data_IF_928715345754
#
_entry.id   IF_928715345754
#
_cell.length_a   1.000
_cell.length_b   1.000
_cell.length_c   1.000
_cell.angle_alpha   90.00
_cell.angle_beta   90.00
_cell.angle_gamma   90.00
#
_symmetry.space_group_name_H-M   'P 1'
#
loop_
_entity.id
_entity.type
_entity.pdbx_description
1 polymer ?
#
# COMPACT_ATOMS: atom_id res chain seq x y z
N UNK A 1 -10.51 15.61 -15.75
CA UNK A 1 -9.90 16.83 -15.87
C UNK A 1 -8.43 16.26 -16.82
N UNK A 2 -8.90 17.38 -17.59
CA UNK A 2 -7.40 17.69 -18.40
C UNK A 2 -5.67 17.69 -17.91
N UNK A 3 -5.63 19.00 -16.88
CA UNK A 3 -4.40 19.09 -16.11
C UNK A 3 -3.60 17.67 -15.43
N UNK A 4 -5.24 17.12 -14.62
CA UNK A 4 -5.24 16.47 -13.84
C UNK A 4 -4.50 14.68 -14.24
N UNK A 5 -4.83 14.69 -15.90
CA UNK A 5 -4.48 13.68 -16.79
C UNK A 5 -2.66 14.26 -16.98
N UNK A 6 -2.43 15.16 -17.36
CA UNK A 6 -0.81 15.05 -17.88
C UNK A 6 -0.25 14.71 -16.53
N UNK A 7 -0.72 16.26 -15.55
CA UNK A 7 0.46 15.69 -14.35
C UNK A 7 0.20 14.40 -13.47
N UNK A 8 -0.86 13.66 -13.87
CA UNK A 8 -0.82 11.85 -13.46
C UNK A 8 0.43 11.52 -13.93
N UNK A 9 0.42 11.49 -15.60
CA UNK A 9 1.43 10.92 -16.75
C UNK A 9 3.09 11.44 -16.11
N UNK A 10 3.13 12.77 -15.83
CA UNK A 10 4.38 13.24 -15.24
C UNK A 10 4.81 12.17 -14.03
N UNK A 11 4.01 12.45 -12.61
CA UNK A 11 4.09 12.05 -11.49
C UNK A 11 4.34 10.54 -11.89
N UNK A 12 3.58 9.46 -12.67
CA UNK A 12 4.21 8.38 -12.75
C UNK A 12 5.37 8.03 -13.31
N UNK A 13 5.97 8.72 -14.42
CA UNK A 13 7.02 8.68 -14.75
C UNK A 13 8.02 8.83 -14.23
N UNK A 14 8.05 10.12 -12.93
CA UNK A 14 8.86 10.50 -12.17
C UNK A 14 9.05 9.53 -10.94
N UNK A 15 7.68 8.80 -10.85
CA UNK A 15 7.90 7.79 -9.32
C UNK A 15 8.82 6.28 -10.24
N UNK A 16 8.43 6.53 -11.09
CA UNK A 16 8.94 4.87 -12.09
C UNK A 16 10.73 5.37 -11.86
N UNK A 17 11.14 6.05 -12.69
CA UNK A 17 12.26 6.90 -12.55
C UNK A 17 13.09 6.93 -10.47
N UNK A 18 12.69 6.93 -10.00
CA UNK A 18 12.78 7.58 -8.50
C UNK A 18 12.69 6.18 -7.99
N UNK A 19 12.05 5.45 -8.13
CA UNK A 19 11.96 3.87 -7.70
C UNK A 19 13.18 3.25 -8.04
N UNK A 20 13.47 3.26 -9.29
CA UNK A 20 14.35 2.42 -10.25
C UNK A 20 15.79 2.68 -9.01
N UNK A 21 15.80 4.17 -8.67
CA UNK A 21 17.02 4.29 -8.43
C UNK A 21 17.05 4.25 -6.83
N UNK A 22 15.83 4.05 -6.06
CA UNK A 22 15.73 4.35 -4.90
C UNK A 22 15.45 2.70 -4.14
N UNK A 23 15.49 1.46 -5.35
CA UNK A 23 14.93 0.34 -4.55
C UNK A 23 13.76 -0.13 -5.37
N UNK A 24 12.76 1.06 -5.24
CA UNK A 24 11.19 0.42 -5.07
C UNK A 24 10.82 -0.12 -7.25
N UNK A 25 10.01 -0.68 -6.64
CA UNK A 25 9.25 -1.17 -7.39
C UNK A 25 7.77 -1.05 -7.75
N UNK A 26 7.34 -0.49 -8.29
CA UNK A 26 5.70 0.12 -7.76
C UNK A 26 5.17 0.04 -9.75
N UNK A 27 4.39 -1.02 -9.65
CA UNK A 27 3.72 -1.24 -10.92
C UNK A 27 2.77 0.44 -11.51
N UNK A 28 2.29 0.76 -12.51
CA UNK A 28 1.28 2.20 -12.68
C UNK A 28 -0.16 1.76 -12.49
N UNK A 29 -0.50 2.61 -12.26
CA UNK A 29 -2.24 2.78 -12.15
C UNK A 29 -2.57 2.26 -10.83
N UNK A 30 -1.38 1.46 -9.47
CA UNK A 30 -2.18 1.03 -8.46
C UNK A 30 -2.61 2.14 -7.53
N UNK A 31 -1.90 2.93 -7.27
CA UNK A 31 -2.00 3.64 -5.76
C UNK A 31 -3.06 5.21 -6.60
N UNK A 32 -4.14 5.87 -6.10
CA UNK A 32 -4.50 6.89 -6.38
C UNK A 32 -3.50 8.34 -5.51
N UNK A 33 -4.04 8.87 -5.19
CA UNK A 33 -3.56 10.57 -4.83
C UNK A 33 -2.32 10.27 -3.87
N UNK A 34 -1.67 11.04 -3.58
CA UNK A 34 -0.83 11.16 -2.24
C UNK A 34 -0.04 9.97 -1.65
N UNK A 35 0.24 9.77 -2.17
CA UNK A 35 1.39 8.05 -1.92
C UNK A 35 2.14 8.96 -1.12
N UNK A 36 2.79 8.40 0.10
CA UNK A 36 3.71 8.59 0.61
C UNK A 36 4.47 7.24 1.16
N UNK A 37 6.34 7.83 0.58
CA UNK A 37 7.03 6.32 1.33
C UNK A 37 8.44 7.23 2.00
N UNK A 38 7.58 6.96 3.04
CA UNK A 38 8.98 8.19 3.87
C UNK A 38 10.06 7.46 4.06
N UNK A 39 10.73 6.88 3.82
CA UNK A 39 12.30 6.14 3.51
C UNK A 39 12.24 4.99 2.36
N UNK A 40 13.32 5.40 1.77
CA UNK A 40 13.69 4.26 0.69
C UNK A 40 14.38 3.38 1.02
N UNK A 41 14.05 2.44 0.50
CA UNK A 41 14.93 0.44 0.77
C UNK A 41 14.03 -0.21 -0.47
N UNK A 42 13.74 -1.06 0.08
CA UNK A 42 13.07 -1.98 -1.08
C UNK A 42 11.64 -1.95 -0.88
N UNK A 43 10.61 -1.67 -1.42
CA UNK A 43 9.19 -1.70 -1.93
C UNK A 43 9.01 -2.29 -3.29
N UNK A 44 7.98 -3.29 -3.08
CA UNK A 44 7.45 -3.98 -4.30
C UNK A 44 6.01 -3.95 -4.29
N UNK A 45 5.58 -3.39 -5.31
CA UNK A 45 3.97 -3.43 -5.74
C UNK A 45 3.38 -3.93 -7.17
N UNK A 46 2.95 -5.01 -6.97
CA UNK A 46 2.64 -5.97 -7.99
C UNK A 46 1.49 -5.30 -8.90
N UNK A 47 1.19 -5.46 -10.21
CA UNK A 47 0.54 -4.56 -10.80
C UNK A 47 -0.84 -5.92 -10.77
N UNK A 48 -1.83 -5.21 -11.10
CA UNK A 48 -3.74 -5.65 -11.20
C UNK A 48 -3.91 -5.06 -9.65
N UNK A 49 -3.33 -4.17 -8.97
CA UNK A 49 -4.18 -4.33 -7.59
C UNK A 49 -4.50 -2.55 -7.57
N UNK A 50 -5.77 -2.34 -7.09
CA UNK A 50 -6.17 -0.88 -6.91
C UNK A 50 -6.06 -0.35 -5.52
N UNK A 51 -5.29 0.52 -5.23
CA UNK A 51 -5.05 1.07 -3.93
C UNK A 51 -5.61 2.48 -3.77
N UNK A 52 -6.28 3.07 -2.80
CA UNK A 52 -6.91 4.38 -2.80
C UNK A 52 -6.12 5.36 -2.88
N UNK A 53 -6.48 6.56 -2.35
CA UNK A 53 -5.45 7.35 -1.60
C UNK A 53 -4.73 7.85 -0.80
N UNK A 54 -3.59 8.47 -0.53
CA UNK A 54 -3.06 8.71 0.63
C UNK A 54 -2.46 7.57 1.46
N UNK A 55 -1.68 6.66 0.74
CA UNK A 55 -1.60 5.34 0.98
C UNK A 55 -0.05 5.39 1.46
N UNK A 56 0.35 5.10 2.95
CA UNK A 56 1.99 5.17 3.12
C UNK A 56 2.69 4.05 3.17
N UNK A 57 3.52 4.07 2.39
CA UNK A 57 4.06 2.71 2.60
C UNK A 57 5.63 2.76 3.03
N UNK A 58 5.96 2.09 4.08
CA UNK A 58 7.36 2.02 4.67
C UNK A 58 8.58 0.93 3.69
N UNK A 59 9.55 1.03 4.53
CA UNK A 59 10.51 -0.05 3.70
C UNK A 59 10.48 -1.34 4.07
N UNK A 60 10.95 -2.45 2.81
CA UNK A 60 11.02 -3.64 2.97
C UNK A 60 8.91 -4.08 2.60
N UNK A 61 8.14 -3.80 2.29
CA UNK A 61 7.09 -3.91 2.17
C UNK A 61 6.74 -4.55 0.84
N UNK A 62 5.75 -5.45 0.69
CA UNK A 62 5.68 -5.94 -0.58
C UNK A 62 4.24 -6.22 -0.67
N UNK A 63 3.38 -5.59 -1.76
CA UNK A 63 1.59 -6.17 -2.36
C UNK A 63 1.91 -6.73 -3.36
N UNK A 64 1.92 -8.04 -3.68
CA UNK A 64 1.95 -9.18 -4.86
C UNK A 64 0.64 -8.43 -5.74
N UNK A 65 1.30 -9.03 -6.54
CA UNK A 65 0.53 -9.07 -8.38
C UNK A 65 -0.96 -9.80 -7.87
N UNK A 66 -2.10 -9.15 -8.70
CA UNK A 66 -3.43 -10.13 -8.54
C UNK A 66 -4.23 -9.08 -8.53
N UNK A 67 -5.17 -9.13 -7.81
CA UNK A 67 -6.83 -8.26 -7.91
C UNK A 67 -6.86 -7.98 -6.47
N UNK A 68 -6.06 -7.07 -5.78
CA UNK A 68 -6.30 -6.99 -4.58
C UNK A 68 -6.58 -5.02 -5.04
N UNK A 69 -7.80 -5.35 -3.32
CA UNK A 69 -8.14 -3.54 -3.58
C UNK A 69 -7.86 -3.22 -1.70
N UNK A 70 -8.03 -1.87 -1.70
CA UNK A 70 -7.86 -1.01 -0.36
C UNK A 70 -7.99 0.33 -1.06
N UNK A 71 -8.96 1.00 0.36
CA UNK A 71 -10.00 2.03 0.15
C UNK A 71 -8.35 3.04 0.58
N UNK A 72 -8.87 4.14 1.15
CA UNK A 72 -7.57 5.53 1.14
C UNK A 72 -7.31 4.87 3.00
N UNK A 73 -6.15 5.93 2.93
CA UNK A 73 -5.13 5.86 4.06
C UNK A 73 -4.65 4.31 4.83
N UNK A 74 -3.86 3.72 3.52
CA UNK A 74 -3.57 2.15 3.91
C UNK A 74 -2.61 2.52 4.10
N UNK A 75 -2.09 1.42 5.44
CA UNK A 75 -0.37 2.08 6.20
C UNK A 75 0.29 0.72 6.32
N UNK A 76 1.35 0.55 5.52
CA UNK A 76 2.11 -0.90 5.62
C UNK A 76 3.14 -0.05 6.48
N UNK A 77 3.27 -0.64 7.63
CA UNK A 77 4.56 -0.83 8.89
C UNK A 77 5.52 -1.59 7.85
N UNK A 78 6.76 -1.14 8.17
CA UNK A 78 8.18 -1.69 7.61
C UNK A 78 7.93 -3.37 7.72
N UNK A 79 8.53 -4.24 6.53
CA UNK A 79 8.14 -5.07 6.48
C UNK A 79 6.80 -5.97 6.32
N UNK A 80 5.94 -5.08 5.86
CA UNK A 80 4.43 -6.04 5.95
C UNK A 80 3.99 -5.87 4.61
N UNK A 81 3.43 -7.40 4.49
CA UNK A 81 3.36 -8.01 2.71
C UNK A 81 1.68 -8.09 2.86
N UNK A 82 1.21 -7.65 1.54
CA UNK A 82 -0.43 -8.12 1.47
C UNK A 82 0.16 -9.08 0.37
N UNK A 83 -0.86 -10.03 1.08
CA UNK A 83 -1.29 -11.70 -0.39
C UNK A 83 -2.60 -11.98 -0.94
N UNK A 84 -2.21 -12.15 -2.24
CA UNK A 84 -3.90 -13.21 -2.29
C UNK A 84 -4.95 -11.98 -3.02
N UNK A 85 -5.52 -12.22 -3.52
CA UNK A 85 -6.81 -11.43 -4.03
C UNK A 85 -8.15 -11.11 -3.09
N UNK A 86 -7.58 -10.26 -2.05
CA UNK A 86 -8.27 -9.83 -1.13
C UNK A 86 -9.02 -8.03 -1.05
N UNK A 87 -9.97 -7.60 -0.26
CA UNK A 87 -9.89 -6.13 -0.27
C UNK A 87 -9.57 -5.78 0.80
N UNK A 88 -9.49 -4.76 1.07
CA UNK A 88 -8.99 -3.93 2.49
C UNK A 88 -9.54 -2.57 2.69
N UNK A 89 -10.74 -2.13 3.40
CA UNK A 89 -11.46 -1.07 3.61
C UNK A 89 -10.60 0.47 4.06
N UNK A 90 -10.99 1.45 4.01
CA UNK A 90 -10.36 2.92 4.21
C UNK A 90 -9.38 2.32 5.92
N UNK A 91 -8.54 2.71 5.53
CA UNK A 91 -7.89 3.29 6.95
C UNK A 91 -7.64 2.40 7.95
N UNK A 92 -6.77 1.00 6.99
CA UNK A 92 -6.25 -0.35 7.17
C UNK A 92 -4.83 -0.06 7.46
N UNK A 93 -4.62 -0.65 8.85
CA UNK A 93 -3.01 -0.23 8.93
C UNK A 93 -2.81 -1.76 9.06
N UNK A 94 -1.26 -2.04 8.23
CA UNK A 94 -0.78 -3.45 8.50
C UNK A 94 0.68 -3.55 9.58
N UNK A 95 0.58 -4.13 10.67
CA UNK A 95 2.05 -3.64 11.26
C UNK A 95 3.16 -4.31 10.97
N UNK A 96 4.64 -3.94 11.56
CA UNK A 96 5.30 -4.41 11.04
C UNK A 96 5.26 -6.27 10.91
N UNK A 97 6.04 -6.64 9.85
CA UNK A 97 6.35 -7.69 9.72
C UNK A 97 4.78 -8.72 8.99
N UNK A 98 3.98 -7.76 9.44
CA UNK A 98 2.33 -8.53 9.09
C UNK A 98 2.66 -9.49 7.91
N UNK A 99 1.66 -10.44 7.86
CA UNK A 99 1.59 -11.22 6.41
C UNK A 99 -0.23 -11.34 6.47
N UNK A 100 -0.69 -9.97 5.54
CA UNK A 100 -2.14 -9.96 5.31
C UNK A 100 -2.34 -11.05 4.21
N UNK A 101 -3.25 -11.83 4.14
CA UNK A 101 -4.23 -13.04 3.09
C UNK A 101 -5.65 -13.28 3.08
N UNK A 102 -6.39 -12.12 4.03
CA UNK A 102 -7.75 -12.29 4.27
C UNK A 102 -8.49 -10.63 4.38
N UNK A 103 -9.37 -10.67 3.24
CA UNK A 103 -9.65 -9.50 3.39
C UNK A 103 -10.10 -8.96 4.94
N UNK A 104 -10.38 -7.20 5.08
CA UNK A 104 -10.97 -6.92 6.42
C UNK A 104 -11.74 -5.38 6.07
N UNK A 105 -12.72 -4.99 6.67
CA UNK A 105 -13.43 -3.92 6.86
C UNK A 105 -12.92 -2.64 6.85
N UNK A 106 -11.97 -2.50 7.37
CA UNK A 106 -11.04 -1.53 7.46
C UNK A 106 -10.94 -0.73 8.87
N UNK A 107 -10.70 0.41 8.87
CA UNK A 107 -10.32 1.12 9.89
C UNK A 107 -10.02 0.04 11.19
N UNK A 108 -8.51 -0.45 11.27
CA UNK A 108 -8.52 -1.65 12.00
C UNK A 108 -7.15 -1.70 12.02
N UNK A 109 -6.15 -2.33 12.50
CA UNK A 109 -4.87 -2.71 12.56
C UNK A 109 -4.84 -4.19 12.20
N UNK A 110 -3.90 -4.44 11.13
CA UNK A 110 -3.89 -5.93 11.41
C UNK A 110 -2.24 -6.55 11.72
N UNK A 111 -2.30 -7.66 12.06
CA UNK A 111 -0.62 -7.98 13.04
C UNK A 111 -0.75 -9.37 12.86
N UNK A 112 0.55 -9.90 13.11
CA UNK A 112 0.57 -11.06 12.79
C UNK A 112 0.93 -12.03 11.55
N UNK A 113 1.30 -13.14 11.47
CA UNK A 113 1.64 -14.06 10.32
C UNK A 113 0.81 -15.60 10.68
N UNK A 114 -0.45 -15.72 9.96
CA UNK A 114 -1.45 -14.86 9.39
C UNK A 114 -1.79 -13.84 9.86
N UNK A 115 -1.75 -11.75 9.43
CA UNK A 115 -1.95 -10.89 10.26
C UNK A 115 -3.81 -11.10 10.98
N UNK A 116 -3.84 -10.75 11.58
CA UNK A 116 -5.35 -10.66 12.29
C UNK A 116 -5.83 -9.33 12.80
N UNK A 117 -6.99 -8.80 12.58
CA UNK A 117 -7.62 -7.70 13.49
C UNK A 117 -7.28 -7.93 14.63
N UNK A 118 -6.88 -6.40 14.63
CA UNK A 118 -6.81 -6.00 16.27
C UNK A 118 -7.32 -4.78 16.53
N UNK A 119 -8.08 -5.07 17.66
CA UNK A 119 -8.92 -3.85 18.52
C UNK A 119 -8.33 -2.36 18.59
N UNK A 120 -9.11 -1.77 17.52
CA UNK A 120 -8.14 -0.19 18.15
C UNK A 120 -8.57 0.55 18.92
N UNK A 121 -9.29 0.15 19.61
CA UNK A 121 -9.86 0.90 21.27
C UNK A 121 -8.91 0.43 21.89
N UNK A 122 -7.57 1.80 22.12
CA UNK A 122 -6.54 1.90 23.06
C UNK A 122 -6.94 2.23 23.91
N UNK A 123 -6.81 1.66 24.70
CA UNK A 123 -6.78 1.70 25.90
C UNK A 123 -5.37 2.68 26.25
N UNK A 124 -5.44 3.46 25.79
CA UNK A 124 -4.53 4.08 26.00
C UNK A 124 -4.09 3.83 25.67
#
# INVERSE_FOLDING_TARGET
>A
MCVGGVLKYYYKLKVHKLGMKLGFTISENVFGYGLIIPHYGTIVVGSGNRIGNYAVLHTSTCITAGKKSAGDGLYLSTGAKVLGDIELGNFTTIGANAVVNKSEEGNCLLIGIPAEKKDMKMHG
#
